data_IF_887761163094
#
_entry.id   IF_887761163094
#
_cell.length_a   1.000
_cell.length_b   1.000
_cell.length_c   1.000
_cell.angle_alpha   90.00
_cell.angle_beta   90.00
_cell.angle_gamma   90.00
#
_symmetry.space_group_name_H-M   'P 1'
#
loop_
_entity.id
_entity.type
_entity.pdbx_description
1 polymer ?
#
# COMPACT_ATOMS: atom_id res chain seq x y z
N UNK A 1 17.65 16.22 -64.20
CA UNK A 1 16.97 16.48 -62.80
C UNK A 1 16.41 15.34 -61.67
N UNK A 2 16.37 14.20 -61.73
CA UNK A 2 15.59 13.31 -61.37
C UNK A 2 16.70 12.54 -60.31
N UNK A 3 17.97 13.04 -60.32
CA UNK A 3 18.95 11.79 -59.68
C UNK A 3 19.27 12.03 -58.39
N UNK A 4 19.28 13.56 -57.63
CA UNK A 4 19.30 13.57 -56.64
C UNK A 4 18.45 13.81 -55.30
N UNK A 5 17.03 13.45 -56.03
CA UNK A 5 15.95 13.26 -54.66
C UNK A 5 16.11 12.33 -54.57
N UNK A 6 16.52 10.95 -54.76
CA UNK A 6 16.67 9.46 -54.07
C UNK A 6 17.71 9.63 -52.72
N UNK A 7 18.83 10.67 -53.06
CA UNK A 7 19.49 10.58 -52.13
C UNK A 7 19.25 11.22 -50.53
N UNK A 8 18.53 12.00 -50.88
CA UNK A 8 17.74 13.11 -49.27
C UNK A 8 16.67 12.06 -48.64
N UNK A 9 15.89 10.70 -48.94
CA UNK A 9 15.13 9.95 -48.60
C UNK A 9 16.01 8.73 -47.91
N UNK A 10 17.12 8.81 -48.04
CA UNK A 10 17.55 7.50 -47.68
C UNK A 10 18.51 7.72 -46.14
N UNK A 11 18.26 8.85 -45.76
CA UNK A 11 18.91 9.23 -44.22
C UNK A 11 17.76 9.37 -43.23
N UNK A 12 16.29 9.18 -43.68
CA UNK A 12 15.30 9.05 -43.15
C UNK A 12 14.76 7.34 -42.69
N UNK A 13 15.67 6.30 -42.36
CA UNK A 13 15.58 4.78 -42.34
C UNK A 13 16.77 5.00 -41.45
N UNK A 14 17.89 5.53 -40.61
CA UNK A 14 18.52 5.09 -39.57
C UNK A 14 17.70 5.36 -38.74
N UNK A 15 17.05 4.01 -38.33
CA UNK A 15 16.75 3.85 -36.85
C UNK A 15 17.49 4.66 -35.60
N UNK A 16 16.57 5.74 -34.77
CA UNK A 16 16.47 6.75 -33.68
C UNK A 16 17.76 6.42 -32.87
N UNK A 17 18.96 6.08 -33.23
CA UNK A 17 20.09 5.64 -32.26
C UNK A 17 20.65 7.07 -31.75
N UNK A 18 20.49 7.28 -30.63
CA UNK A 18 21.22 8.47 -30.27
C UNK A 18 22.68 8.58 -30.38
N UNK A 19 23.40 9.45 -31.15
CA UNK A 19 24.72 9.41 -31.59
C UNK A 19 25.37 9.40 -30.31
N UNK A 20 24.99 9.90 -28.95
CA UNK A 20 25.55 9.81 -28.11
C UNK A 20 25.73 8.53 -26.83
N UNK A 21 25.08 7.58 -27.47
CA UNK A 21 24.80 6.04 -26.84
C UNK A 21 25.93 5.54 -26.43
N UNK A 22 26.86 5.65 -27.46
CA UNK A 22 28.56 5.14 -27.58
C UNK A 22 29.38 5.97 -26.09
N UNK A 23 29.03 7.35 -25.75
CA UNK A 23 29.81 8.16 -24.96
C UNK A 23 29.20 8.28 -23.68
N UNK A 24 28.03 7.90 -23.51
CA UNK A 24 27.08 8.18 -22.37
C UNK A 24 27.85 7.21 -21.12
N UNK A 25 27.99 7.86 -20.22
CA UNK A 25 27.94 6.90 -19.01
C UNK A 25 26.95 6.30 -18.49
N UNK A 26 26.71 5.14 -18.36
CA UNK A 26 25.66 4.54 -17.97
C UNK A 26 25.15 3.61 -16.52
N UNK A 27 26.64 3.76 -15.98
CA UNK A 27 27.23 3.06 -14.71
C UNK A 27 27.30 4.14 -13.82
N UNK A 28 27.20 5.46 -14.05
CA UNK A 28 27.14 6.32 -12.71
C UNK A 28 25.73 6.46 -11.69
N UNK A 29 25.94 6.84 -11.05
CA UNK A 29 24.45 6.66 -9.54
C UNK A 29 23.75 7.40 -10.13
N UNK A 30 24.22 8.51 -11.09
CA UNK A 30 22.65 9.83 -12.06
C UNK A 30 22.47 8.74 -12.78
N UNK A 31 22.92 8.07 -13.30
CA UNK A 31 22.36 7.81 -14.58
C UNK A 31 21.55 6.16 -14.51
N UNK A 32 21.74 5.28 -13.24
CA UNK A 32 21.17 4.64 -12.44
C UNK A 32 19.46 4.68 -12.11
N UNK A 33 19.98 6.21 -11.26
CA UNK A 33 18.53 6.67 -10.52
C UNK A 33 17.62 6.97 -11.82
N UNK A 34 17.96 7.71 -13.11
CA UNK A 34 17.34 7.86 -13.88
C UNK A 34 16.60 6.47 -14.89
N UNK A 35 17.55 5.82 -14.93
CA UNK A 35 17.06 3.91 -15.14
C UNK A 35 15.69 3.35 -14.19
N UNK A 36 15.70 4.06 -13.23
CA UNK A 36 15.46 3.35 -12.03
C UNK A 36 14.09 4.57 -12.33
N UNK A 37 14.10 5.22 -12.04
CA UNK A 37 12.37 6.20 -12.56
C UNK A 37 11.61 5.69 -14.02
N UNK A 38 12.13 5.13 -14.87
CA UNK A 38 12.11 4.89 -16.41
C UNK A 38 11.42 3.49 -15.47
N UNK A 39 11.90 2.45 -15.14
CA UNK A 39 11.50 1.39 -15.16
C UNK A 39 10.10 1.79 -14.05
N UNK A 40 10.38 2.65 -12.68
CA UNK A 40 8.94 2.74 -12.22
C UNK A 40 7.79 3.24 -13.13
N UNK A 41 8.11 4.05 -14.20
CA UNK A 41 6.76 4.63 -15.56
C UNK A 41 6.48 3.33 -16.28
N UNK A 42 7.25 2.56 -16.48
CA UNK A 42 7.16 1.08 -17.05
C UNK A 42 6.22 0.57 -16.54
N UNK A 43 6.79 0.21 -15.29
CA UNK A 43 5.56 -1.10 -14.41
C UNK A 43 6.58 -1.91 -14.10
N UNK A 44 8.26 -1.69 -14.17
CA UNK A 44 9.26 -2.48 -13.86
C UNK A 44 9.63 -2.89 -12.92
N UNK A 45 8.88 -3.13 -11.68
CA UNK A 45 9.35 -3.11 -10.30
C UNK A 45 10.43 -3.71 -9.95
N UNK A 46 10.89 -5.00 -10.19
CA UNK A 46 11.67 -5.64 -10.26
C UNK A 46 13.02 -5.42 -10.96
N UNK A 47 12.83 -5.12 -12.08
CA UNK A 47 13.91 -4.42 -12.70
C UNK A 47 14.80 -2.87 -11.83
N UNK A 48 13.49 -2.04 -11.14
CA UNK A 48 14.04 -1.10 -10.25
C UNK A 48 14.11 -0.86 -9.01
N UNK A 49 13.98 -2.67 -8.36
CA UNK A 49 14.53 -2.86 -6.99
C UNK A 49 16.59 -3.00 -7.48
N UNK A 50 16.55 -4.39 -8.79
CA UNK A 50 17.29 -4.42 -8.90
C UNK A 50 18.92 -2.98 -9.26
N UNK A 51 18.18 -2.26 -9.81
CA UNK A 51 18.81 -1.27 -10.17
C UNK A 51 19.49 -0.44 -8.47
N UNK A 52 18.34 -0.37 -7.91
CA UNK A 52 18.59 0.29 -6.48
C UNK A 52 19.58 -0.54 -5.80
N UNK A 53 19.86 -1.36 -6.53
CA UNK A 53 20.85 -2.62 -5.51
C UNK A 53 22.27 -2.39 -5.93
N UNK A 54 22.06 -1.84 -7.28
CA UNK A 54 23.19 -1.25 -8.42
C UNK A 54 24.02 0.01 -7.66
N UNK A 55 23.05 0.92 -7.01
CA UNK A 55 23.65 2.05 -6.47
C UNK A 55 25.00 2.34 -5.75
N UNK A 56 25.96 3.24 -5.47
CA UNK A 56 27.11 3.14 -4.18
C UNK A 56 25.52 3.21 -2.75
N UNK A 57 26.34 2.88 -1.61
CA UNK A 57 25.76 3.20 -0.58
C UNK A 57 25.32 4.40 -0.05
N UNK A 58 26.82 5.19 -0.34
CA UNK A 58 26.31 6.55 -0.51
C UNK A 58 24.83 7.42 -0.89
N UNK A 59 24.73 6.89 -1.97
CA UNK A 59 23.42 7.26 -2.75
C UNK A 59 22.04 6.65 -2.41
N UNK A 60 22.67 5.08 -1.96
CA UNK A 60 21.33 4.90 -1.75
C UNK A 60 20.96 5.24 -0.22
N UNK A 61 21.95 5.72 0.90
CA UNK A 61 21.29 6.46 1.84
C UNK A 61 20.54 7.67 1.38
N UNK A 62 20.63 8.15 0.41
CA UNK A 62 19.69 9.42 0.63
C UNK A 62 18.31 9.22 0.50
N UNK A 63 17.60 10.09 0.31
CA UNK A 63 15.93 10.10 0.68
C UNK A 63 15.47 10.27 -0.70
N UNK A 64 15.75 10.49 -1.97
CA UNK A 64 15.52 10.27 -3.28
C UNK A 64 15.83 8.74 -3.81
N UNK A 65 16.84 8.27 -3.76
CA UNK A 65 16.76 7.15 -3.99
C UNK A 65 16.07 5.79 -3.28
N UNK A 66 15.79 5.94 -1.80
CA UNK A 66 15.18 5.52 -1.05
C UNK A 66 13.50 5.53 -1.16
N UNK A 67 13.03 6.78 -1.91
CA UNK A 67 11.71 7.21 -1.99
C UNK A 67 11.35 6.24 -3.70
N UNK A 68 12.33 6.47 -4.16
CA UNK A 68 12.13 4.94 -5.94
C UNK A 68 12.09 4.02 -5.02
N UNK A 69 12.29 3.38 -4.33
CA UNK A 69 12.35 2.07 -4.12
C UNK A 69 11.85 1.67 -3.32
N UNK A 70 10.96 2.89 -2.10
CA UNK A 70 9.61 2.55 -1.83
C UNK A 70 8.33 2.57 -2.52
N UNK A 71 8.34 3.42 -3.79
CA UNK A 71 7.67 3.22 -4.71
C UNK A 71 7.73 2.01 -5.72
N UNK A 72 9.02 1.30 -5.44
CA UNK A 72 8.93 -0.09 -6.15
C UNK A 72 8.53 -0.87 -5.34
N UNK A 73 8.62 -1.39 -4.36
CA UNK A 73 8.04 -2.22 -3.54
C UNK A 73 6.34 -1.95 -3.14
N UNK A 74 6.09 -0.55 -3.50
CA UNK A 74 5.12 -0.68 -3.11
C UNK A 74 3.88 -0.81 -4.40
N UNK A 75 4.44 -0.75 -5.82
CA UNK A 75 4.34 -1.41 -7.04
C UNK A 75 4.01 -3.20 -6.92
N UNK A 76 4.99 -3.39 -6.06
CA UNK A 76 5.10 -4.68 -6.10
C UNK A 76 3.89 -5.27 -5.63
N UNK A 77 3.70 -4.68 -4.43
CA UNK A 77 2.58 -4.80 -2.89
C UNK A 77 1.68 -4.75 -4.12
N UNK A 78 1.24 -4.36 -5.22
CA UNK A 78 0.06 -4.57 -6.01
C UNK A 78 -0.78 -3.14 -5.71
N UNK A 79 0.06 -2.04 -5.60
CA UNK A 79 -1.03 -0.65 -5.17
C UNK A 79 -0.70 -0.10 -6.83
N UNK A 80 -1.77 0.35 -7.43
CA UNK A 80 -1.54 1.13 -8.87
C UNK A 80 -2.72 2.02 -7.96
N UNK A 81 -1.91 3.62 -8.15
CA UNK A 81 -2.52 4.51 -7.96
C UNK A 81 -3.83 4.63 -8.29
N UNK A 82 -3.50 4.78 -9.76
CA UNK A 82 -5.01 5.35 -10.51
C UNK A 82 -6.31 4.45 -10.11
N UNK A 83 -5.74 2.97 -10.24
CA UNK A 83 -7.07 1.84 -9.66
C UNK A 83 -7.46 2.16 -7.96
N UNK A 84 -6.31 2.21 -7.39
CA UNK A 84 -7.15 2.54 -5.83
C UNK A 84 -8.05 3.99 -5.73
N UNK A 85 -7.62 4.73 -6.60
CA UNK A 85 -8.09 5.98 -6.37
C UNK A 85 -9.60 5.93 -6.96
N UNK A 86 -9.78 5.47 -8.03
CA UNK A 86 -10.85 5.46 -9.20
C UNK A 86 -11.55 4.48 -8.08
N UNK A 87 -11.39 3.13 -7.61
CA UNK A 87 -12.23 2.29 -6.83
C UNK A 87 -12.39 3.09 -5.34
N UNK A 88 -11.90 3.91 -4.74
CA UNK A 88 -12.62 4.71 -3.58
C UNK A 88 -12.99 5.73 -4.12
N UNK A 89 -12.96 6.78 -5.10
CA UNK A 89 -13.92 7.50 -5.42
C UNK A 89 -14.93 7.36 -5.99
N UNK A 90 -15.46 6.53 -6.52
CA UNK A 90 -16.75 5.30 -7.10
C UNK A 90 -17.40 4.81 -5.66
N UNK A 91 -17.03 4.16 -5.03
CA UNK A 91 -17.20 3.91 -3.88
C UNK A 91 -17.62 4.26 -2.59
N UNK A 92 -16.74 5.45 -2.18
CA UNK A 92 -16.88 5.91 -0.98
C UNK A 92 -18.13 7.00 -1.56
N UNK A 93 -18.22 7.58 -2.40
CA UNK A 93 -20.08 7.94 -2.46
C UNK A 93 -20.79 7.62 -2.44
N UNK A 94 -21.01 6.05 -2.33
CA UNK A 94 -22.13 5.15 -2.76
C UNK A 94 -22.41 4.82 -1.18
N UNK A 95 -21.39 5.16 0.03
CA UNK A 95 -21.40 4.60 1.29
C UNK A 95 -20.88 3.58 1.64
N UNK A 96 -19.91 2.97 0.73
CA UNK A 96 -19.50 1.44 1.26
C UNK A 96 -18.80 1.73 1.84
N UNK A 97 -18.62 0.63 3.30
CA UNK A 97 -18.00 0.53 4.05
C UNK A 97 -16.37 -0.20 3.14
N UNK A 98 -15.13 0.39 4.00
CA UNK A 98 -13.51 0.21 3.82
C UNK A 98 -13.39 -0.90 3.68
N UNK A 99 -13.67 -2.01 4.39
CA UNK A 99 -12.97 -3.26 4.16
C UNK A 99 -13.60 -3.88 2.70
N UNK A 100 -14.82 -3.95 2.70
CA UNK A 100 -15.08 -4.28 1.19
C UNK A 100 -14.61 -3.29 0.09
N UNK A 101 -14.55 -2.20 0.03
CA UNK A 101 -13.55 -1.55 -0.76
C UNK A 101 -11.90 -1.94 -0.84
N UNK A 102 -11.71 -2.55 0.20
CA UNK A 102 -10.15 -2.75 0.48
C UNK A 102 -10.01 -3.86 -0.33
N UNK A 103 -11.00 -4.85 -0.19
CA UNK A 103 -11.14 -6.09 -0.71
C UNK A 103 -11.47 -6.17 -2.59
N UNK A 104 -11.88 -5.42 -2.70
CA UNK A 104 -12.12 -5.36 -4.34
C UNK A 104 -10.99 -4.72 -5.29
N UNK A 105 -10.34 -3.67 -4.22
CA UNK A 105 -9.42 -2.91 -4.81
C UNK A 105 -8.01 -4.09 -5.05
N UNK A 106 -7.96 -5.06 -3.93
CA UNK A 106 -6.58 -5.59 -4.24
C UNK A 106 -6.91 -7.31 -4.83
N UNK A 107 -7.21 -7.41 -6.18
CA UNK A 107 -7.88 -9.02 -6.31
C UNK A 107 -6.57 -9.89 -6.84
N UNK A 108 -5.73 -9.44 -6.45
CA UNK A 108 -4.40 -10.43 -6.64
C UNK A 108 -3.48 -11.04 -5.44
N UNK A 109 -4.05 -10.66 -4.05
CA UNK A 109 -3.66 -10.91 -3.00
C UNK A 109 -2.81 -11.98 -2.66
N UNK A 110 -1.31 -11.54 -1.90
CA UNK A 110 -0.40 -12.83 -1.82
C UNK A 110 0.86 -12.66 -0.74
N UNK A 111 1.00 -13.27 -0.07
CA UNK A 111 1.94 -13.59 1.20
C UNK A 111 3.60 -13.22 0.84
N UNK A 112 3.73 -12.94 -0.71
CA UNK A 112 4.56 -12.20 -0.98
C UNK A 112 4.36 -10.77 -0.99
N UNK A 113 3.21 -9.78 -1.59
CA UNK A 113 2.72 -8.72 -1.61
C UNK A 113 2.59 -8.30 0.01
N UNK A 114 2.18 -8.79 0.48
CA UNK A 114 2.35 -8.61 1.76
C UNK A 114 3.56 -8.16 2.47
N UNK A 115 4.84 -9.02 2.28
CA UNK A 115 6.05 -9.01 2.47
C UNK A 115 6.63 -7.55 1.82
N UNK A 116 6.38 -7.63 0.83
CA UNK A 116 6.90 -6.06 -0.11
C UNK A 116 6.49 -5.27 0.72
N UNK A 117 4.91 -4.70 0.80
CA UNK A 117 4.18 -3.73 1.74
C UNK A 117 4.91 -3.44 3.38
N UNK A 118 5.66 -4.79 3.95
CA UNK A 118 5.92 -4.60 5.20
C UNK A 118 7.65 -3.76 4.95
N UNK A 119 8.27 -4.29 4.11
CA UNK A 119 9.66 -3.74 3.44
C UNK A 119 9.29 -2.51 3.24
N UNK A 120 8.71 -2.08 1.91
CA UNK A 120 7.90 -0.66 1.81
C UNK A 120 7.67 0.08 2.82
N UNK A 121 7.23 -0.57 4.06
CA UNK A 121 6.73 0.51 5.07
C UNK A 121 8.15 0.64 6.05
N UNK A 122 8.76 -0.39 6.49
CA UNK A 122 9.79 0.19 7.06
C UNK A 122 10.99 1.14 6.36
N UNK A 123 11.20 1.23 5.18
CA UNK A 123 11.80 2.18 4.35
C UNK A 123 11.41 3.80 4.41
N UNK A 124 9.62 3.53 4.17
CA UNK A 124 9.06 4.64 4.81
C UNK A 124 9.47 5.09 6.47
N UNK A 125 9.62 4.62 7.15
CA UNK A 125 9.84 5.33 8.19
C UNK A 125 11.46 5.07 8.49
N UNK A 126 12.50 5.04 7.79
CA UNK A 126 13.57 5.02 8.10
C UNK A 126 13.81 6.39 7.26
N UNK A 127 12.87 6.82 6.12
CA UNK A 127 12.94 8.06 5.47
C UNK A 127 13.03 8.65 6.22
N UNK A 128 11.26 9.07 6.86
CA UNK A 128 11.04 9.92 7.83
C UNK A 128 12.01 10.20 9.13
N UNK A 129 12.97 9.51 9.85
CA UNK A 129 13.78 9.00 10.74
C UNK A 129 14.49 9.84 10.36
N UNK A 130 15.54 9.09 9.28
CA UNK A 130 16.93 9.93 8.86
C UNK A 130 17.06 11.02 8.22
N UNK A 131 16.02 11.81 7.57
CA UNK A 131 15.18 13.04 6.76
C UNK A 131 14.53 13.80 7.47
N UNK A 132 14.01 13.50 8.30
CA UNK A 132 12.61 14.03 8.73
C UNK A 132 11.48 14.19 8.02
N UNK A 133 10.22 14.39 8.73
CA UNK A 133 9.02 13.69 7.67
C UNK A 133 8.76 14.76 7.18
N UNK A 134 8.19 14.56 6.16
CA UNK A 134 7.60 15.52 4.94
C UNK A 134 6.14 14.80 4.23
N UNK A 135 5.06 15.95 4.47
CA UNK A 135 3.96 15.49 3.81
C UNK A 135 4.07 14.13 2.85
N UNK A 136 4.47 14.00 2.04
CA UNK A 136 4.86 13.15 1.13
C UNK A 136 5.11 11.37 1.89
N UNK A 137 6.10 11.62 2.60
CA UNK A 137 5.93 10.66 3.33
C UNK A 137 4.80 9.81 3.94
N UNK A 138 4.24 10.37 4.56
CA UNK A 138 2.67 10.32 5.48
C UNK A 138 1.94 9.98 4.55
N UNK A 139 1.67 10.65 3.09
CA UNK A 139 1.09 9.62 1.84
C UNK A 139 1.26 8.83 1.70
N UNK A 140 2.75 8.56 1.13
CA UNK A 140 2.85 6.79 1.08
C UNK A 140 2.48 5.74 2.29
N UNK A 141 2.98 6.34 3.51
CA UNK A 141 2.52 5.42 4.36
C UNK A 141 1.02 5.10 4.82
N UNK A 142 0.59 6.20 4.57
CA UNK A 142 -1.21 6.01 4.55
C UNK A 142 -1.72 5.18 3.31
N UNK A 143 -1.00 5.19 1.97
CA UNK A 143 -1.57 4.81 1.04
C UNK A 143 -0.48 2.93 1.40
N UNK A 144 0.12 2.52 1.43
CA UNK A 144 1.16 1.13 1.99
C UNK A 144 0.29 0.86 3.21
N UNK A 145 -0.64 1.26 3.80
CA UNK A 145 -1.25 0.95 5.09
C UNK A 145 -2.35 0.16 4.55
N UNK A 146 -3.49 1.39 3.73
CA UNK A 146 -4.42 0.81 3.20
C UNK A 146 -4.12 -0.41 1.80
N UNK A 147 -3.20 -0.24 1.20
CA UNK A 147 -3.04 -1.39 0.40
C UNK A 147 -2.24 -3.13 1.14
N UNK A 148 -1.76 -2.62 2.12
CA UNK A 148 -1.81 -3.88 2.74
C UNK A 148 -2.93 -4.62 3.58
N UNK A 149 -3.83 -3.51 4.27
CA UNK A 149 -4.99 -4.00 4.77
C UNK A 149 -5.83 -4.59 3.70
N UNK A 150 -6.03 -4.19 2.24
CA UNK A 150 -6.74 -4.88 1.52
C UNK A 150 -6.46 -6.13 1.03
N UNK A 151 -4.77 -6.28 0.63
CA UNK A 151 -3.67 -7.53 0.57
C UNK A 151 -4.50 -8.80 1.60
N UNK A 152 -4.36 -7.90 2.86
CA UNK A 152 -4.56 -9.47 4.00
C UNK A 152 -6.37 -9.59 4.16
N UNK A 153 -7.23 -8.70 4.18
CA UNK A 153 -8.65 -8.85 3.71
C UNK A 153 -8.63 -10.10 2.54
N UNK A 154 -8.21 -9.29 1.61
CA UNK A 154 -8.63 -10.25 0.33
C UNK A 154 -7.78 -11.53 0.39
N UNK A 155 -7.25 -11.76 0.80
CA UNK A 155 -6.50 -13.22 1.17
C UNK A 155 -6.87 -14.13 2.45
N UNK A 156 -8.49 -13.48 2.58
CA UNK A 156 -9.01 -14.17 4.00
C UNK A 156 -10.06 -14.40 4.06
N UNK A 157 -10.67 -12.91 2.77
CA UNK A 157 -12.26 -12.98 2.99
C UNK A 157 -12.40 -12.91 1.56
N UNK A 158 -11.55 -12.86 0.26
CA UNK A 158 -12.32 -13.60 -0.63
C UNK A 158 -12.33 -14.97 -0.91
N UNK A 159 -13.57 -14.97 -1.68
CA UNK A 159 -14.30 -16.01 -2.56
C UNK A 159 -13.07 -15.97 -4.19
N UNK A 160 -13.34 -17.28 -5.02
CA UNK A 160 -12.57 -17.73 -6.22
C UNK A 160 -13.05 -16.73 -6.99
N UNK A 161 -13.82 -15.53 -6.83
CA UNK A 161 -14.31 -14.02 -8.05
C UNK A 161 -14.00 -13.00 -7.38
N UNK A 162 -13.51 -13.01 -6.58
CA UNK A 162 -12.65 -11.63 -5.88
C UNK A 162 -13.73 -10.70 -5.27
N UNK A 163 -14.91 -11.04 -4.95
CA UNK A 163 -15.98 -10.73 -3.58
C UNK A 163 -15.53 -11.44 -2.37
N UNK A 164 -16.68 -11.06 -1.54
CA UNK A 164 -16.62 -11.43 -0.03
C UNK A 164 -17.51 -12.74 -0.03
N UNK A 165 -16.46 -14.07 0.82
CA UNK A 165 -17.04 -14.63 0.79
C UNK A 165 -18.33 -15.19 1.95
N UNK A 166 -19.82 -15.78 1.08
CA UNK A 166 -20.29 -15.31 2.40
C UNK A 166 -20.53 -16.14 3.40
N UNK A 167 -19.25 -17.20 3.43
CA UNK A 167 -19.33 -18.09 4.69
C UNK A 167 -17.94 -16.89 5.63
N UNK A 168 -17.37 -16.29 5.30
CA UNK A 168 -16.56 -15.59 6.11
C UNK A 168 -16.21 -14.95 7.39
N UNK A 169 -15.66 -15.26 8.61
CA UNK A 169 -15.94 -15.09 9.61
C UNK A 169 -14.66 -14.55 10.25
N UNK A 170 -14.58 -13.06 10.18
CA UNK A 170 -13.57 -12.50 10.79
C UNK A 170 -13.23 -13.09 12.51
N UNK A 171 -14.14 -13.17 13.22
CA UNK A 171 -13.93 -14.02 14.45
C UNK A 171 -13.52 -15.46 14.23
N UNK A 172 -13.22 -15.95 13.22
CA UNK A 172 -12.67 -17.89 13.05
C UNK A 172 -11.20 -17.39 12.69
N UNK A 173 -10.51 -17.91 13.46
CA UNK A 173 -8.90 -18.31 13.45
C UNK A 173 -8.48 -19.02 12.08
N UNK A 174 -9.31 -19.83 11.46
CA UNK A 174 -9.45 -20.65 10.33
C UNK A 174 -9.92 -19.41 9.16
N UNK A 175 -10.58 -18.70 8.92
CA UNK A 175 -10.56 -17.92 7.88
C UNK A 175 -9.65 -16.72 8.14
N UNK A 176 -9.37 -15.83 9.30
CA UNK A 176 -8.40 -15.03 9.55
C UNK A 176 -7.66 -15.31 10.92
N UNK A 177 -6.05 -15.71 10.65
CA UNK A 177 -5.22 -16.12 11.50
C UNK A 177 -4.67 -14.93 12.33
N UNK A 178 -4.70 -15.43 13.53
CA UNK A 178 -3.93 -14.42 14.37
C UNK A 178 -2.46 -13.21 13.72
N UNK A 179 -1.74 -14.55 13.09
CA UNK A 179 -0.65 -13.79 12.55
C UNK A 179 -1.03 -12.16 11.07
N UNK A 180 -2.12 -12.43 10.27
CA UNK A 180 -2.79 -11.47 9.50
C UNK A 180 -3.53 -10.50 10.52
N UNK A 181 -3.88 -10.85 11.87
CA UNK A 181 -4.78 -9.99 12.32
C UNK A 181 -3.75 -8.94 12.80
N UNK A 182 -2.77 -9.29 13.44
CA UNK A 182 -1.27 -8.43 13.58
C UNK A 182 -0.76 -7.84 12.28
N UNK A 183 -0.79 -8.11 11.48
CA UNK A 183 -0.42 -7.32 10.34
C UNK A 183 -1.46 -6.84 10.40
N UNK A 184 -2.96 -6.82 10.02
CA UNK A 184 -3.79 -5.41 9.98
C UNK A 184 -4.19 -4.51 11.01
N UNK A 185 -3.75 -5.06 11.99
CA UNK A 185 -3.99 -4.04 13.27
C UNK A 185 -3.35 -2.61 13.06
N UNK A 186 -1.36 -3.15 13.09
CA UNK A 186 -0.26 -2.47 12.35
C UNK A 186 -0.71 -2.22 11.44
N UNK A 187 -1.17 -2.45 9.89
CA UNK A 187 -1.36 -1.42 9.04
C UNK A 187 -2.30 -0.44 9.59
N UNK A 188 -3.38 -0.74 10.11
CA UNK A 188 -4.57 0.39 10.18
C UNK A 188 -3.75 1.56 11.55
N UNK A 189 -3.25 0.86 12.34
CA UNK A 189 -2.90 2.10 13.24
C UNK A 189 -1.76 2.83 12.57
N UNK A 190 -0.72 2.69 12.06
CA UNK A 190 -0.15 3.54 11.22
C UNK A 190 -0.96 4.53 10.36
N UNK A 191 -1.74 3.98 9.24
CA UNK A 191 -3.06 4.62 8.50
C UNK A 191 -3.56 5.62 9.31
N UNK A 192 -4.15 5.10 10.67
CA UNK A 192 -4.95 6.37 11.80
C UNK A 192 -3.66 7.33 12.13
N UNK A 193 -2.85 6.88 12.37
CA UNK A 193 -1.58 8.12 12.90
C UNK A 193 -0.87 8.80 11.86
N UNK A 194 -0.90 8.49 10.75
CA UNK A 194 -0.34 9.36 9.72
C UNK A 194 -1.43 9.94 9.27
N UNK A 195 -2.45 9.93 8.93
CA UNK A 195 -3.39 10.78 8.24
C UNK A 195 -3.69 11.85 8.19
N UNK A 196 -3.21 11.99 10.02
CA UNK A 196 -3.51 13.56 10.69
C UNK A 196 -2.34 14.24 9.77
N UNK A 197 -1.17 13.68 9.80
CA UNK A 197 -0.43 14.31 8.85
C UNK A 197 -0.09 14.75 7.56
N UNK A 198 -1.07 13.78 6.58
CA UNK A 198 -1.36 13.25 4.99
C UNK A 198 -2.11 14.72 4.59
N UNK A 199 -1.94 14.71 3.32
CA UNK A 199 -2.97 15.40 2.53
C UNK A 199 -4.13 14.83 2.58
N UNK A 200 -4.11 13.24 2.53
CA UNK A 200 -5.35 12.67 2.01
C UNK A 200 -6.58 12.94 2.58
N UNK A 201 -7.66 13.89 2.03
CA UNK A 201 -8.86 14.02 3.07
C UNK A 201 -9.70 13.33 2.33
N UNK A 202 -9.54 12.05 1.71
CA UNK A 202 -10.50 11.04 1.14
C UNK A 202 -11.58 10.22 2.11
N UNK A 203 -10.20 9.77 3.13
CA UNK A 203 -10.59 8.85 4.35
C UNK A 203 -10.87 9.49 5.80
N UNK A 204 -11.48 11.18 5.79
CA UNK A 204 -11.26 11.83 6.51
C UNK A 204 -12.30 11.59 7.18
N UNK A 205 -13.92 11.58 6.62
CA UNK A 205 -14.93 11.33 7.45
C UNK A 205 -15.34 9.89 8.06
N UNK A 206 -14.46 8.88 7.38
CA UNK A 206 -15.28 7.21 7.72
C UNK A 206 -14.25 6.82 8.76
N UNK A 207 -12.71 7.28 9.03
CA UNK A 207 -12.17 7.09 10.07
C UNK A 207 -11.42 8.15 11.66
N UNK A 208 -12.42 8.99 11.32
CA UNK A 208 -12.75 10.43 11.90
C UNK A 208 -13.96 9.39 13.50
N UNK A 209 -12.91 9.17 15.03
CA UNK A 209 -13.35 8.86 16.21
C UNK A 209 -12.95 7.67 16.44
N UNK A 210 -12.68 6.95 15.33
CA UNK A 210 -12.48 5.32 15.64
C UNK A 210 -11.16 5.28 16.79
N UNK A 211 -10.30 6.43 16.70
CA UNK A 211 -9.53 6.24 18.29
C UNK A 211 -9.65 7.27 19.03
N UNK A 212 -11.03 8.25 19.18
CA UNK A 212 -11.29 9.22 19.70
C UNK A 212 -11.08 8.39 21.73
N UNK A 213 -11.17 9.10 22.31
CA UNK A 213 -10.71 8.40 23.94
C UNK A 213 -12.32 8.28 24.34
N UNK A 214 -12.67 6.22 24.50
CA UNK A 214 -13.54 5.83 25.10
C UNK A 214 -14.25 5.40 23.70
N UNK A 215 -13.68 5.07 22.74
CA UNK A 215 -13.74 4.34 21.46
C UNK A 215 -13.58 2.31 22.05
N UNK A 216 -13.89 1.56 21.63
CA UNK A 216 -13.72 0.53 22.02
C UNK A 216 -12.09 0.06 21.04
N UNK A 217 -11.81 0.33 20.17
CA UNK A 217 -10.35 0.32 19.10
C UNK A 217 -9.12 1.08 20.20
N UNK A 218 -9.48 2.58 20.31
CA UNK A 218 -8.59 2.85 21.90
C UNK A 218 -8.97 2.32 22.99
N UNK A 219 -9.79 1.83 23.94
CA UNK A 219 -9.47 0.88 25.43
C UNK A 219 -8.96 0.01 24.69
N UNK A 220 -8.81 -0.84 23.60
CA UNK A 220 -8.24 -1.67 23.48
C UNK A 220 -6.69 -1.91 23.04
N UNK A 221 -6.34 -0.43 22.18
CA UNK A 221 -4.82 0.27 22.11
C UNK A 221 -4.79 -0.04 20.92
N UNK A 222 -5.63 -0.76 19.95
CA UNK A 222 -5.34 -0.82 18.60
C UNK A 222 -5.01 0.52 17.68
N UNK A 223 -5.13 1.81 18.36
CA UNK A 223 -4.59 2.82 17.37
C UNK A 223 -2.96 2.92 17.58
N UNK A 224 -2.68 2.26 18.58
CA UNK A 224 -1.05 2.52 19.15
C UNK A 224 -0.08 1.56 18.34
N UNK A 225 -0.95 0.03 17.84
CA UNK A 225 -0.20 -0.86 17.91
C UNK A 225 0.61 -1.21 16.75
N UNK A 226 1.52 0.04 15.75
CA UNK A 226 2.16 -0.06 14.89
C UNK A 226 2.91 -0.80 14.65
N UNK A 227 3.68 -1.62 15.32
CA UNK A 227 4.30 -3.02 15.06
C UNK A 227 3.64 -4.51 15.47
N UNK A 228 3.42 -5.47 14.60
CA UNK A 228 2.79 -6.31 14.39
C UNK A 228 3.22 -7.30 15.53
N UNK A 229 4.46 -7.09 15.91
CA UNK A 229 5.56 -7.73 16.74
C UNK A 229 4.81 -7.49 18.75
N UNK A 230 4.12 -6.62 18.58
CA UNK A 230 3.48 -5.90 20.06
C UNK A 230 2.09 -6.19 20.06
N UNK A 231 1.12 -6.05 18.97
CA UNK A 231 -0.25 -6.59 19.26
C UNK A 231 -0.60 -7.53 20.17
N UNK A 232 -1.49 -7.44 20.99
CA UNK A 232 -1.86 -8.31 22.27
C UNK A 232 -3.23 -8.53 21.42
N UNK A 233 -3.53 -10.18 22.27
CA UNK A 233 -5.21 -10.37 21.99
C UNK A 233 -6.42 -9.47 21.96
N UNK A 234 -6.20 -9.20 23.06
CA UNK A 234 -7.42 -7.80 23.02
C UNK A 234 -7.17 -6.66 21.57
N UNK A 235 -6.36 -6.39 21.52
CA UNK A 235 -6.04 -5.92 20.28
C UNK A 235 -6.80 -6.56 18.97
N UNK A 236 -6.62 -7.83 18.47
CA UNK A 236 -6.81 -8.93 17.89
C UNK A 236 -8.15 -9.02 18.03
N UNK A 237 -9.10 -8.92 19.15
CA UNK A 237 -10.37 -9.00 19.35
C UNK A 237 -10.99 -7.61 18.65
N UNK A 238 -10.48 -6.58 19.13
CA UNK A 238 -11.28 -5.11 18.37
C UNK A 238 -11.22 -5.06 16.92
N UNK A 239 -9.78 -5.82 16.32
CA UNK A 239 -10.01 -5.44 14.70
C UNK A 239 -10.85 -6.80 14.58
N UNK A 240 -10.72 -7.76 15.03
CA UNK A 240 -11.78 -8.62 14.19
C UNK A 240 -13.58 -7.90 14.87
N UNK A 241 -13.81 -7.52 15.60
CA UNK A 241 -14.98 -6.82 15.56
C UNK A 241 -15.33 -5.94 14.82
N UNK A 242 -13.89 -4.65 14.48
CA UNK A 242 -14.34 -3.95 13.54
C UNK A 242 -14.46 -4.31 12.22
N UNK A 243 -13.80 -5.25 11.87
CA UNK A 243 -14.35 -6.13 10.41
C UNK A 243 -15.52 -7.06 10.42
N UNK A 244 -15.85 -7.14 11.69
CA UNK A 244 -17.80 -7.54 11.99
C UNK A 244 -18.95 -6.32 12.05
N UNK A 245 -18.49 -5.29 12.05
CA UNK A 245 -19.37 -4.49 12.48
C UNK A 245 -20.02 -4.05 10.99
N UNK A 246 -21.42 -3.07 11.13
CA UNK A 246 -22.04 -3.07 10.00
C UNK A 246 -21.97 -1.33 9.20
N UNK A 247 -21.83 -0.74 10.60
CA UNK A 247 -21.76 0.73 10.82
C UNK A 247 -20.67 1.49 9.94
N UNK A 248 -19.95 1.49 9.10
CA UNK A 248 -18.97 2.10 8.92
C UNK A 248 -17.73 1.63 8.24
N UNK A 249 -16.90 0.40 8.88
CA UNK A 249 -15.92 -0.33 8.17
C UNK A 249 -15.51 -1.57 7.77
N UNK A 250 -16.39 -2.25 8.71
CA UNK A 250 -16.45 -3.80 8.69
C UNK A 250 -17.55 -4.49 7.86
N UNK A 251 -17.49 -5.58 7.15
CA UNK A 251 -18.10 -6.02 6.17
C UNK A 251 -19.32 -6.46 6.24
N UNK A 252 -20.00 -5.66 7.54
CA UNK A 252 -21.65 -5.53 8.01
C UNK A 252 -22.24 -7.10 8.50
N UNK A 253 -21.35 -7.95 8.81
CA UNK A 253 -22.10 -9.12 9.16
C UNK A 253 -22.59 -9.31 10.51
N UNK A 254 -21.95 -8.35 11.51
CA UNK A 254 -22.82 -8.64 12.39
C UNK A 254 -23.65 -6.91 12.90
N UNK A 255 -25.03 -6.91 12.95
CA UNK A 255 -25.61 -5.92 12.97
C UNK A 255 -25.34 -5.08 14.34
N UNK A 256 -24.51 -3.59 14.30
CA UNK A 256 -24.57 -2.74 15.63
C UNK A 256 -22.48 -2.14 15.20
N UNK A 257 -22.49 -1.71 16.48
CA UNK A 257 -20.75 -0.68 16.63
C UNK A 257 -19.75 -2.00 17.02
N UNK A 258 -18.77 -1.67 16.69
CA UNK A 258 -17.17 -2.81 17.10
C UNK A 258 -17.84 -2.89 18.66
N UNK A 259 -18.49 -2.36 19.87
CA UNK A 259 -18.59 -3.10 20.91
C UNK A 259 -19.86 -4.16 20.83
N UNK A 260 -20.75 -3.72 20.56
CA UNK A 260 -22.06 -4.71 20.08
C UNK A 260 -21.31 -5.79 19.28
N UNK A 261 -20.37 -5.49 18.32
CA UNK A 261 -19.72 -6.81 17.30
C UNK A 261 -18.80 -7.31 17.68
N UNK A 262 -18.35 -7.43 19.26
CA UNK A 262 -17.28 -7.77 20.07
C UNK A 262 -17.58 -9.21 19.52
N UNK A 263 -16.32 -10.37 19.22
CA UNK A 263 -16.73 -11.42 18.80
C UNK A 263 -16.81 -12.10 20.76
N UNK A 264 -17.91 -12.28 20.95
CA UNK A 264 -18.49 -13.03 22.24
C UNK A 264 -17.37 -13.96 23.02
N UNK A 265 -16.39 -14.54 22.20
CA UNK A 265 -15.47 -15.55 22.38
C UNK A 265 -13.95 -14.85 21.92
N UNK A 266 -13.45 -13.63 22.38
CA UNK A 266 -11.80 -13.72 22.62
C UNK A 266 -11.47 -13.88 23.80
N UNK A 267 -11.35 -14.57 23.87
CA UNK A 267 -10.51 -14.57 25.48
C UNK A 267 -9.54 -13.69 25.75
#
# INVERSE_FOLDING_TARGET
MARYILLLFLVGLTACKNLYDSTADTTSDEAMLFKMERYLNDFLWDDAIDVYGELSIDTQSEREPKTLYVSALMGRCGFEFISFVNSISDDLDSGSNLFPLLLSAMPDATSSKVNDCIVANTQIQEIITDHGAQTSDYNMSVLNGLARMGILVNQSAADASNNLDPAFDPCDSGDMSDANVRQLVSAFARVINDIGSSSLSFLGTSLDGLCDPGDVLEVAGVCDATDASSVTPAQICGMRALMNESSSIGFGTCTGDVATCACAVCP
#
